data_IF_098582236811
#
_entry.id   IF_098582236811
#
_cell.length_a   1.000
_cell.length_b   1.000
_cell.length_c   1.000
_cell.angle_alpha   90.00
_cell.angle_beta   90.00
_cell.angle_gamma   90.00
#
_symmetry.space_group_name_H-M   'P 1'
#
loop_
_entity.id
_entity.type
_entity.pdbx_description
1 polymer ?
#
# COMPACT_ATOMS: atom_id res chain seq x y z
N UNK A 1 30.79 -32.88 43.97
CA UNK A 1 29.45 -31.42 44.06
C UNK A 1 27.96 -32.09 43.30
N UNK A 2 27.28 -32.19 43.67
CA UNK A 2 25.74 -32.61 43.29
C UNK A 2 25.41 -31.92 42.36
N UNK A 3 24.43 -32.31 41.64
CA UNK A 3 24.03 -31.81 40.30
C UNK A 3 23.33 -30.86 40.69
N UNK A 4 22.39 -30.36 41.26
CA UNK A 4 21.52 -29.42 41.81
C UNK A 4 22.47 -28.48 42.31
N UNK A 5 23.49 -28.58 43.25
CA UNK A 5 24.22 -27.23 43.69
C UNK A 5 25.05 -26.63 42.56
N UNK A 6 25.51 -27.92 42.16
CA UNK A 6 26.40 -26.91 40.60
C UNK A 6 25.76 -26.01 39.47
N UNK A 7 24.25 -25.98 39.03
CA UNK A 7 23.35 -25.69 38.80
C UNK A 7 22.76 -23.78 39.64
N UNK A 8 23.11 -24.43 41.02
CA UNK A 8 22.85 -23.23 41.92
C UNK A 8 23.70 -21.98 41.90
N UNK A 9 24.73 -22.75 41.65
CA UNK A 9 26.28 -21.68 41.94
C UNK A 9 26.45 -21.22 40.39
N UNK A 10 25.81 -21.42 39.18
CA UNK A 10 25.63 -21.34 37.76
C UNK A 10 24.92 -19.86 37.72
N UNK A 11 23.40 -19.96 37.97
CA UNK A 11 22.68 -19.25 38.59
C UNK A 11 22.91 -18.02 39.39
N UNK A 12 23.71 -18.28 40.21
CA UNK A 12 24.38 -16.94 41.21
C UNK A 12 25.03 -16.41 40.85
N UNK A 13 26.25 -16.68 40.07
CA UNK A 13 27.28 -16.36 39.20
C UNK A 13 26.36 -15.73 38.09
N UNK A 14 25.06 -15.69 37.63
CA UNK A 14 24.84 -14.99 36.34
C UNK A 14 23.33 -13.98 37.41
N UNK A 15 23.96 -12.69 37.38
CA UNK A 15 22.98 -12.01 37.58
C UNK A 15 21.99 -11.66 36.69
N UNK A 16 21.55 -12.54 35.90
CA UNK A 16 20.32 -12.75 34.74
C UNK A 16 18.80 -12.12 35.71
N UNK A 17 18.49 -11.21 35.86
CA UNK A 17 16.90 -11.21 36.48
C UNK A 17 15.85 -11.47 35.41
N UNK A 18 15.30 -12.46 35.55
CA UNK A 18 14.29 -12.97 34.58
C UNK A 18 13.73 -11.64 34.02
N UNK A 19 13.51 -11.22 33.21
CA UNK A 19 12.61 -10.38 32.64
C UNK A 19 11.75 -11.04 32.20
N UNK A 20 9.89 -10.26 32.73
CA UNK A 20 8.94 -10.90 32.45
C UNK A 20 8.08 -9.49 32.03
N UNK A 21 7.67 -9.90 30.38
CA UNK A 21 6.65 -9.39 30.24
C UNK A 21 5.18 -9.22 30.46
N UNK A 22 4.28 -8.23 30.46
CA UNK A 22 2.98 -8.15 30.86
C UNK A 22 2.11 -8.59 29.75
N UNK A 23 1.14 -9.10 30.23
CA UNK A 23 -0.26 -10.57 28.86
C UNK A 23 -0.39 -9.31 28.11
N UNK A 24 -0.51 -7.88 28.34
CA UNK A 24 -1.34 -7.41 27.89
C UNK A 24 -0.35 -6.74 26.87
N UNK A 25 0.75 -6.61 26.84
CA UNK A 25 1.95 -6.26 26.66
C UNK A 25 2.41 -7.18 24.68
N UNK A 26 2.26 -8.33 25.31
CA UNK A 26 2.17 -9.55 24.34
C UNK A 26 1.35 -9.88 23.79
N UNK A 27 -0.03 -9.12 24.25
CA UNK A 27 -1.27 -9.79 23.02
C UNK A 27 -1.10 -8.11 22.51
N UNK A 28 -0.48 -7.44 22.43
CA UNK A 28 -0.45 -6.67 21.35
C UNK A 28 0.44 -6.49 20.27
N UNK A 29 2.04 -6.76 20.90
CA UNK A 29 2.98 -7.30 19.89
C UNK A 29 2.51 -8.21 18.69
N UNK A 30 1.65 -9.50 19.60
CA UNK A 30 1.27 -10.56 18.68
C UNK A 30 0.37 -9.50 17.64
N UNK A 31 -0.69 -8.93 18.26
CA UNK A 31 -1.45 -8.49 16.86
C UNK A 31 -0.78 -7.31 15.82
N UNK A 32 0.51 -6.55 16.38
CA UNK A 32 0.76 -6.07 15.73
C UNK A 32 1.91 -6.87 14.60
N UNK A 33 2.19 -8.01 14.76
CA UNK A 33 2.75 -8.87 13.86
C UNK A 33 1.44 -9.65 13.07
N UNK A 34 0.76 -9.70 13.41
CA UNK A 34 -0.37 -10.58 12.77
C UNK A 34 -1.10 -9.13 11.62
N UNK A 35 -1.34 -8.11 12.09
CA UNK A 35 -1.59 -7.38 11.33
C UNK A 35 -0.57 -6.78 10.09
N UNK A 36 0.78 -7.19 10.82
CA UNK A 36 2.26 -6.72 9.73
C UNK A 36 2.56 -5.39 9.54
N UNK A 37 1.87 -4.90 10.82
CA UNK A 37 2.48 -3.41 10.97
C UNK A 37 4.14 -3.59 11.64
N UNK A 38 4.64 -4.91 12.06
CA UNK A 38 6.15 -5.14 12.57
C UNK A 38 6.35 -6.40 12.31
N UNK A 39 7.81 -6.46 12.45
CA UNK A 39 8.16 -8.11 11.77
C UNK A 39 8.84 -8.29 13.14
N UNK A 40 8.84 -9.61 13.38
CA UNK A 40 9.17 -10.57 14.65
C UNK A 40 10.65 -10.36 14.74
N UNK A 41 11.80 -9.57 12.98
CA UNK A 41 12.93 -9.25 13.70
C UNK A 41 13.16 -8.04 14.61
N UNK A 42 12.50 -7.66 13.98
CA UNK A 42 12.36 -5.89 14.50
C UNK A 42 11.81 -5.95 16.50
N UNK A 43 10.70 -6.49 16.63
CA UNK A 43 10.26 -7.02 17.82
C UNK A 43 10.85 -7.73 18.22
N UNK A 44 11.98 -8.47 18.10
CA UNK A 44 13.28 -9.22 19.08
C UNK A 44 14.24 -8.20 19.14
N UNK A 45 14.75 -7.21 18.43
CA UNK A 45 15.32 -6.02 18.68
C UNK A 45 14.78 -5.60 19.46
N UNK A 46 14.11 -4.55 19.04
CA UNK A 46 13.32 -3.46 20.09
C UNK A 46 13.04 -4.38 21.29
N UNK A 47 12.65 -5.27 21.53
CA UNK A 47 12.45 -5.51 23.00
C UNK A 47 13.61 -6.34 23.54
N UNK A 48 14.21 -6.74 23.33
CA UNK A 48 15.95 -7.78 23.08
C UNK A 48 14.93 -9.05 23.78
N UNK A 49 13.72 -9.80 23.06
CA UNK A 49 12.88 -10.80 23.01
C UNK A 49 13.84 -12.19 22.43
N UNK A 50 14.02 -13.06 22.33
CA UNK A 50 14.25 -14.49 21.54
C UNK A 50 13.05 -14.23 20.80
N UNK A 51 13.69 -14.40 19.35
CA UNK A 51 12.52 -15.54 18.19
C UNK A 51 11.54 -16.25 18.94
N UNK A 52 12.20 -17.03 19.40
CA UNK A 52 11.67 -18.49 19.97
C UNK A 52 10.56 -18.17 20.84
N UNK A 53 10.71 -17.13 21.93
CA UNK A 53 9.59 -16.49 23.05
C UNK A 53 8.52 -15.64 22.21
N UNK A 54 9.28 -15.06 21.27
CA UNK A 54 7.34 -14.66 19.99
C UNK A 54 7.04 -15.48 19.73
N UNK A 55 7.46 -16.54 18.75
CA UNK A 55 7.15 -17.62 18.45
C UNK A 55 5.78 -18.72 19.57
N UNK A 56 6.40 -18.56 20.70
CA UNK A 56 5.50 -19.10 21.85
C UNK A 56 4.57 -17.97 22.02
N UNK A 57 4.32 -16.80 22.12
CA UNK A 57 3.44 -16.07 22.30
C UNK A 57 2.00 -15.62 20.84
N UNK A 58 2.99 -15.93 20.03
CA UNK A 58 2.17 -16.02 19.05
C UNK A 58 1.43 -17.14 18.93
N UNK A 59 1.72 -18.60 19.52
CA UNK A 59 1.08 -19.75 19.40
C UNK A 59 -0.02 -19.26 20.60
N UNK A 60 0.65 -18.94 21.72
CA UNK A 60 -0.58 -18.42 22.86
C UNK A 60 -1.46 -17.73 22.79
N UNK A 61 -1.47 -16.38 21.55
CA UNK A 61 -2.14 -15.25 22.20
C UNK A 61 -2.89 -15.16 20.71
N UNK A 62 -1.96 -15.59 19.33
CA UNK A 62 -3.01 -15.65 18.34
C UNK A 62 -4.03 -16.44 18.38
N UNK A 63 -5.30 -14.92 17.87
CA UNK A 63 -7.03 -15.83 17.79
C UNK A 63 -6.98 -16.67 16.45
N UNK A 64 -6.05 -16.81 15.29
CA UNK A 64 -6.38 -17.61 14.50
C UNK A 64 -5.50 -18.38 14.34
N UNK A 65 -4.28 -18.82 14.81
CA UNK A 65 -3.32 -19.96 14.75
C UNK A 65 -3.29 -20.94 15.70
N UNK A 66 -3.82 -21.22 16.29
CA UNK A 66 -4.56 -22.59 16.95
C UNK A 66 -3.92 -23.80 16.29
N UNK A 67 -2.88 -24.32 17.24
CA UNK A 67 -2.03 -26.02 16.21
C UNK A 67 -3.05 -26.46 15.31
N UNK A 68 -2.77 -26.25 14.09
CA UNK A 68 -3.50 -27.17 13.13
C UNK A 68 -4.71 -26.19 11.60
N UNK A 69 -4.18 -25.16 12.13
CA UNK A 69 -5.42 -23.84 11.48
C UNK A 69 -4.00 -23.67 10.66
N UNK A 70 -4.34 -23.83 9.28
CA UNK A 70 -3.64 -22.99 7.84
C UNK A 70 -4.34 -22.36 7.66
N UNK A 71 -4.41 -20.85 8.14
CA UNK A 71 -5.06 -19.70 7.62
C UNK A 71 -4.84 -19.75 6.48
N UNK A 72 -5.88 -19.89 5.64
CA UNK A 72 -5.93 -19.98 3.99
C UNK A 72 -6.80 -18.57 4.10
N UNK A 73 -5.35 -17.76 3.77
CA UNK A 73 -5.85 -16.00 3.48
C UNK A 73 -6.48 -16.50 2.03
N UNK A 74 -7.86 -15.96 2.36
CA UNK A 74 -9.14 -16.41 1.56
C UNK A 74 -8.86 -15.01 0.27
N UNK A 75 -9.03 -15.91 -0.79
CA UNK A 75 -8.49 -15.12 -2.18
C UNK A 75 -10.12 -14.34 -2.20
N UNK A 76 -10.96 -14.20 -1.52
CA UNK A 76 -12.38 -13.33 -1.12
C UNK A 76 -11.70 -12.26 -0.90
N UNK A 77 -10.78 -11.43 -0.43
CA UNK A 77 -10.26 -10.59 -0.32
C UNK A 77 -9.86 -9.63 -1.67
N UNK A 78 -9.06 -10.50 -2.50
CA UNK A 78 -8.49 -9.72 -3.58
C UNK A 78 -9.62 -9.97 -4.90
N UNK A 79 -10.92 -10.68 -4.41
CA UNK A 79 -12.04 -10.44 -5.18
C UNK A 79 -12.60 -9.64 -5.16
N UNK A 80 -13.15 -9.33 -3.58
CA UNK A 80 -13.55 -7.74 -3.75
C UNK A 80 -13.29 -6.76 -3.81
N UNK A 81 -11.93 -6.48 -3.46
CA UNK A 81 -11.06 -5.40 -4.37
C UNK A 81 -11.25 -5.43 -5.58
N UNK A 82 -10.58 -6.23 -6.37
CA UNK A 82 -11.02 -6.62 -7.77
C UNK A 82 -12.54 -5.91 -8.46
N UNK A 83 -13.57 -6.31 -7.44
CA UNK A 83 -14.64 -6.01 -7.89
C UNK A 83 -14.79 -4.14 -7.59
N UNK A 84 -14.62 -3.77 -6.83
CA UNK A 84 -14.07 -2.33 -6.41
C UNK A 84 -13.57 -1.36 -7.43
N UNK A 85 -12.33 -2.16 -7.26
CA UNK A 85 -11.86 -1.35 -8.78
C UNK A 85 -12.46 -1.35 -9.88
N UNK A 86 -13.06 -2.73 -10.57
CA UNK A 86 -13.98 -2.59 -11.57
C UNK A 86 -14.95 -1.59 -11.65
N UNK A 87 -15.70 -1.46 -10.76
CA UNK A 87 -16.85 -0.77 -10.37
C UNK A 87 -16.55 0.71 -11.18
N UNK A 88 -15.45 1.30 -10.53
CA UNK A 88 -14.71 2.47 -10.32
C UNK A 88 -14.14 2.59 -11.57
N UNK A 89 -13.57 1.48 -12.69
CA UNK A 89 -13.15 2.27 -13.56
C UNK A 89 -14.33 2.58 -14.45
N UNK A 90 -15.44 1.85 -14.30
CA UNK A 90 -16.28 1.60 -15.38
C UNK A 90 -17.32 2.72 -14.96
N UNK A 91 -17.54 3.50 -13.77
CA UNK A 91 -17.93 5.08 -13.37
C UNK A 91 -16.95 6.05 -13.92
N UNK A 92 -15.82 5.93 -13.98
CA UNK A 92 -14.63 7.01 -14.46
C UNK A 92 -14.82 6.95 -15.98
N UNK A 93 -15.00 5.73 -16.71
CA UNK A 93 -14.96 5.35 -18.10
C UNK A 93 -16.51 6.34 -18.70
N UNK A 94 -17.56 5.71 -17.56
CA UNK A 94 -18.75 7.08 -18.42
C UNK A 94 -18.55 7.86 -18.06
N UNK A 95 -18.23 8.44 -17.44
CA UNK A 95 -17.89 9.82 -17.10
C UNK A 95 -17.45 10.74 -18.16
N UNK A 96 -16.28 10.00 -18.37
CA UNK A 96 -14.93 10.40 -19.47
C UNK A 96 -15.57 10.60 -20.94
N UNK A 97 -16.60 9.48 -21.36
CA UNK A 97 -17.45 9.31 -22.52
C UNK A 97 -18.45 10.51 -22.76
N UNK A 98 -19.45 10.98 -21.39
CA UNK A 98 -20.59 11.82 -21.55
C UNK A 98 -19.27 13.31 -21.55
N UNK A 99 -18.38 13.24 -21.06
CA UNK A 99 -17.57 14.72 -21.36
C UNK A 99 -16.94 14.85 -23.20
N UNK A 100 -16.44 13.65 -23.10
CA UNK A 100 -16.13 13.27 -24.99
C UNK A 100 -17.41 13.86 -25.78
N UNK A 101 -18.56 13.47 -25.72
CA UNK A 101 -19.55 13.34 -26.05
C UNK A 101 -20.16 15.26 -26.45
N UNK A 102 -19.45 16.28 -25.07
CA UNK A 102 -20.08 17.05 -24.81
C UNK A 102 -18.71 18.10 -25.76
N UNK A 103 -17.61 17.89 -25.82
CA UNK A 103 -17.13 18.52 -26.67
C UNK A 103 -16.61 18.16 -27.99
N UNK A 104 -17.64 17.21 -28.69
CA UNK A 104 -17.21 16.70 -29.82
C UNK A 104 -18.49 17.87 -30.75
N UNK A 105 -20.00 17.70 -29.65
CA UNK A 105 -20.85 18.43 -29.85
C UNK A 105 -20.58 19.55 -30.13
N UNK A 106 -20.33 20.13 -28.99
CA UNK A 106 -18.97 21.76 -29.38
C UNK A 106 -18.47 22.11 -29.90
N UNK A 107 -17.57 20.97 -30.75
CA UNK A 107 -16.67 21.74 -31.62
C UNK A 107 -17.13 21.70 -32.88
N UNK A 108 -18.33 20.60 -32.68
CA UNK A 108 -18.99 20.60 -34.59
C UNK A 108 -19.85 21.86 -34.23
N UNK A 109 -20.28 22.65 -33.57
CA UNK A 109 -21.42 23.52 -33.39
C UNK A 109 -20.70 24.52 -33.53
N UNK A 110 -19.48 24.87 -33.14
CA UNK A 110 -18.35 25.98 -33.26
C UNK A 110 -18.16 25.69 -34.81
N UNK A 111 -17.33 24.37 -35.57
CA UNK A 111 -17.20 24.40 -37.56
C UNK A 111 -18.67 24.65 -37.95
N UNK A 112 -20.02 24.47 -37.59
CA UNK A 112 -21.18 24.81 -38.47
C UNK A 112 -21.04 26.19 -38.63
N UNK A 113 -20.97 27.19 -37.00
CA UNK A 113 -21.07 28.81 -37.01
C UNK A 113 -19.94 29.19 -37.75
N UNK A 114 -18.50 28.57 -37.56
CA UNK A 114 -17.70 29.16 -38.71
C UNK A 114 -17.60 28.99 -40.17
N UNK A 115 -18.59 28.42 -40.52
CA UNK A 115 -18.67 28.07 -41.53
C UNK A 115 -20.00 28.99 -42.39
N UNK A 116 -20.79 29.23 -41.20
CA UNK A 116 -22.43 30.01 -41.93
C UNK A 116 -21.34 31.55 -41.74
N UNK A 117 -20.67 32.14 -40.93
CA UNK A 117 -20.76 33.23 -40.70
C UNK A 117 -18.83 33.74 -41.22
N UNK A 118 -18.09 32.48 -41.85
CA UNK A 118 -17.18 33.01 -42.49
C UNK A 118 -16.24 34.01 -41.28
N UNK A 119 -16.19 33.31 -39.75
CA UNK A 119 -15.75 34.36 -38.70
C UNK A 119 -14.83 32.86 -38.39
N UNK A 120 -13.41 33.04 -38.06
CA UNK A 120 -12.32 32.25 -37.52
C UNK A 120 -12.75 32.26 -36.08
N UNK A 121 -13.75 31.84 -35.57
CA UNK A 121 -14.19 31.69 -33.87
C UNK A 121 -13.09 31.22 -33.00
N UNK A 122 -12.48 30.03 -33.50
CA UNK A 122 -11.39 29.56 -32.58
C UNK A 122 -10.34 30.66 -32.50
N UNK A 123 -10.02 31.03 -33.05
CA UNK A 123 -8.92 32.36 -33.35
C UNK A 123 -9.36 33.70 -32.65
N UNK A 124 -10.24 33.96 -32.22
CA UNK A 124 -10.78 35.23 -31.97
C UNK A 124 -11.23 35.01 -30.42
N UNK A 125 -11.38 33.97 -30.17
CA UNK A 125 -11.44 33.75 -28.80
C UNK A 125 -10.30 34.13 -27.86
N UNK A 126 -9.31 34.80 -28.43
CA UNK A 126 -7.93 34.92 -27.25
C UNK A 126 -8.00 36.46 -27.68
N UNK A 127 -8.86 37.03 -26.85
CA UNK A 127 -8.58 38.84 -26.73
C UNK A 127 -7.60 38.65 -25.58
N UNK A 128 -6.22 39.00 -26.26
CA UNK A 128 -5.26 39.69 -24.91
C UNK A 128 -4.67 38.20 -24.61
N UNK A 129 -3.71 37.80 -25.70
CA UNK A 129 -2.71 37.16 -25.56
C UNK A 129 -1.30 37.46 -25.07
N UNK A 130 -1.51 38.37 -24.38
CA UNK A 130 -0.55 39.35 -23.53
C UNK A 130 -0.06 39.01 -22.24
N UNK A 131 -1.43 38.35 -21.92
CA UNK A 131 -0.87 37.85 -20.05
C UNK A 131 -0.91 36.13 -20.15
N UNK A 132 0.43 35.86 -19.38
CA UNK A 132 0.47 34.52 -19.74
C UNK A 132 0.84 33.24 -20.74
N UNK A 133 2.17 33.37 -21.31
CA UNK A 133 2.73 31.86 -21.34
C UNK A 133 4.28 31.87 -21.38
N UNK A 134 5.03 32.00 -20.45
CA UNK A 134 6.59 31.87 -21.02
C UNK A 134 6.40 30.57 -21.82
N UNK A 135 7.03 30.59 -23.07
CA UNK A 135 7.69 28.99 -23.43
C UNK A 135 9.06 28.65 -22.13
N UNK A 136 8.04 27.85 -22.44
CA UNK A 136 9.31 26.43 -21.92
C UNK A 136 8.68 25.34 -23.19
N UNK A 137 10.13 25.30 -23.58
CA UNK A 137 10.04 23.98 -24.86
C UNK A 137 9.93 22.64 -24.29
N UNK A 138 9.11 21.86 -24.91
CA UNK A 138 9.13 20.80 -24.65
C UNK A 138 10.30 19.82 -24.65
N UNK A 139 11.13 19.38 -23.45
CA UNK A 139 11.92 18.85 -23.57
C UNK A 139 11.44 17.06 -23.91
N UNK A 140 12.19 17.14 -25.33
CA UNK A 140 11.70 15.51 -25.87
C UNK A 140 12.49 14.55 -24.91
N UNK A 141 11.73 14.12 -23.98
CA UNK A 141 11.92 13.06 -23.23
C UNK A 141 11.79 11.28 -24.29
N UNK A 142 13.60 11.16 -24.65
CA UNK A 142 13.24 10.12 -25.09
C UNK A 142 13.40 9.25 -24.75
N UNK A 143 12.83 7.88 -25.24
CA UNK A 143 12.52 6.42 -24.56
C UNK A 143 12.76 6.09 -23.15
N UNK A 144 11.66 6.02 -22.68
CA UNK A 144 11.90 5.32 -21.51
C UNK A 144 11.18 3.65 -22.15
N UNK A 145 12.00 3.09 -22.18
CA UNK A 145 11.60 0.99 -21.91
C UNK A 145 11.54 0.93 -20.66
N UNK A 146 10.18 0.49 -20.48
CA UNK A 146 9.58 -0.05 -19.32
C UNK A 146 10.23 -1.46 -19.35
N UNK A 147 11.15 -1.61 -17.91
CA UNK A 147 11.53 -3.02 -18.43
C UNK A 147 10.43 -3.58 -17.32
N UNK A 148 10.24 -4.77 -18.13
CA UNK A 148 9.34 -5.78 -17.15
C UNK A 148 10.35 -6.71 -16.48
N UNK A 149 10.33 -6.08 -14.82
CA UNK A 149 11.35 -6.66 -14.04
C UNK A 149 10.27 -8.24 -13.18
N UNK A 150 10.43 -9.60 -13.99
CA UNK A 150 9.79 -10.64 -13.41
C UNK A 150 11.07 -10.82 -12.35
N UNK A 151 10.17 -10.63 -11.16
CA UNK A 151 11.71 -10.78 -9.97
C UNK A 151 10.72 -11.12 -8.73
N UNK A 152 10.52 -12.55 -9.20
CA UNK A 152 10.07 -13.74 -7.89
C UNK A 152 10.71 -13.20 -6.45
N UNK A 153 9.78 -12.94 -5.14
CA UNK A 153 9.98 -13.31 -3.83
C UNK A 153 8.39 -14.02 -2.86
#
# INVERSE_FOLDING_TARGET
MNKKEKFKQLREKSNRQLRRFSEPLKRQIVNDIETKVTTIAEVSREYTVTRNSIYKWIYSYSKNRQKGVRTVIEEKSVSTKLEILKSKIKELESVIGQKQMKIDFQEKMIELAEKEYSVDIKKNLVPNASLVLGRTNPTENKNVNVVFNSGNQ
#
